data_IF_151563604578
#
_entry.id   IF_151563604578
#
_cell.length_a   1.000
_cell.length_b   1.000
_cell.length_c   1.000
_cell.angle_alpha   90.00
_cell.angle_beta   90.00
_cell.angle_gamma   90.00
#
_symmetry.space_group_name_H-M   'P 1'
#
loop_
_entity.id
_entity.type
_entity.pdbx_description
1 polymer ?
#
# COMPACT_ATOMS: atom_id res chain seq x y z
N UNK A 1 4.40 5.96 -13.38
CA UNK A 1 4.61 5.05 -14.26
C UNK A 1 3.63 4.22 -15.70
N UNK A 2 3.49 4.09 -16.70
CA UNK A 2 2.67 3.36 -17.01
C UNK A 2 3.08 2.42 -18.37
N UNK A 3 2.42 1.51 -18.92
CA UNK A 3 2.83 0.21 -19.44
C UNK A 3 3.25 -0.63 -18.92
N UNK A 4 3.06 -1.16 -17.91
CA UNK A 4 3.86 -2.17 -17.15
C UNK A 4 5.09 -1.19 -16.75
N UNK A 5 5.02 -0.65 -16.21
CA UNK A 5 6.32 -0.09 -15.36
C UNK A 5 7.42 0.74 -16.64
N UNK A 6 7.00 0.79 -17.76
CA UNK A 6 8.02 0.95 -18.78
C UNK A 6 8.04 2.57 -19.36
N UNK A 7 7.45 3.36 -19.26
CA UNK A 7 7.02 4.57 -19.72
C UNK A 7 6.78 5.64 -18.47
N UNK A 8 7.28 6.58 -18.47
CA UNK A 8 7.37 8.01 -17.26
C UNK A 8 5.89 8.91 -17.90
N UNK A 9 5.23 8.91 -17.34
CA UNK A 9 4.00 9.54 -17.73
C UNK A 9 3.86 11.18 -17.36
N UNK A 10 5.18 11.61 -17.09
CA UNK A 10 5.85 12.79 -17.08
C UNK A 10 5.22 13.26 -15.81
N UNK A 11 4.30 13.10 -15.11
CA UNK A 11 3.62 13.59 -13.95
C UNK A 11 4.00 12.39 -12.86
N UNK A 12 4.42 13.52 -11.51
CA UNK A 12 4.49 13.02 -10.17
C UNK A 12 3.21 12.32 -9.50
N UNK A 13 3.38 11.35 -8.86
CA UNK A 13 2.45 10.58 -8.03
C UNK A 13 1.52 11.51 -7.51
N UNK A 14 2.37 12.70 -6.64
CA UNK A 14 0.95 13.74 -6.06
C UNK A 14 0.22 14.84 -6.83
N UNK A 15 0.67 15.11 -8.70
CA UNK A 15 0.23 15.39 -9.16
C UNK A 15 -0.92 14.65 -9.42
N UNK A 16 -0.47 13.23 -10.07
CA UNK A 16 -1.44 12.16 -10.56
C UNK A 16 -2.89 12.12 -9.36
N UNK A 17 -2.36 12.00 -8.17
CA UNK A 17 -3.70 11.95 -6.98
C UNK A 17 -4.20 13.30 -7.31
N UNK A 18 -3.97 14.62 -7.15
CA UNK A 18 -4.82 15.54 -7.21
C UNK A 18 -5.68 15.64 -8.41
N UNK A 19 -5.09 15.77 -9.44
CA UNK A 19 -5.85 15.58 -10.84
C UNK A 19 -6.88 14.16 -11.08
N UNK A 20 -6.97 13.43 -10.37
CA UNK A 20 -7.39 12.01 -10.39
C UNK A 20 -8.71 11.97 -9.33
N UNK A 21 -8.63 12.83 -8.08
CA UNK A 21 -9.32 12.72 -6.68
C UNK A 21 -10.87 13.05 -7.17
N UNK A 22 -11.39 13.88 -8.01
CA UNK A 22 -12.61 13.81 -8.49
C UNK A 22 -13.57 12.54 -8.64
N UNK A 23 -12.65 11.99 -9.67
CA UNK A 23 -13.08 10.53 -10.51
C UNK A 23 -12.60 8.80 -9.75
N UNK A 24 -12.37 9.09 -8.36
CA UNK A 24 -12.13 7.92 -7.64
C UNK A 24 -12.10 7.79 -6.35
N UNK A 25 -12.83 7.22 -5.62
CA UNK A 25 -12.65 6.68 -4.17
C UNK A 25 -11.26 6.53 -3.52
N UNK A 26 -10.32 6.11 -4.01
CA UNK A 26 -9.22 5.22 -3.37
C UNK A 26 -7.88 5.07 -4.53
N UNK A 27 -6.93 5.13 -3.92
CA UNK A 27 -5.38 5.21 -4.51
C UNK A 27 -4.63 4.32 -4.72
N UNK A 28 -4.11 3.10 -5.06
CA UNK A 28 -3.34 2.31 -5.08
C UNK A 28 -1.98 2.78 -5.48
N UNK A 29 -0.94 3.12 -4.58
CA UNK A 29 0.21 3.50 -4.72
C UNK A 29 1.35 2.44 -4.81
N UNK A 30 2.23 2.28 -5.62
CA UNK A 30 2.82 1.30 -5.31
C UNK A 30 4.27 2.19 -5.92
N UNK A 31 5.17 2.41 -4.99
CA UNK A 31 6.78 2.67 -4.98
C UNK A 31 7.35 1.84 -5.37
N UNK A 32 7.81 2.21 -6.98
CA UNK A 32 8.51 1.35 -7.53
C UNK A 32 10.09 0.85 -7.77
N UNK A 33 10.82 2.14 -7.08
CA UNK A 33 12.19 2.15 -7.22
C UNK A 33 13.10 1.02 -6.41
N UNK A 34 12.42 0.66 -5.25
CA UNK A 34 12.52 -0.57 -4.45
C UNK A 34 11.97 -1.54 -4.65
N UNK A 35 11.42 -2.14 -6.41
CA UNK A 35 10.52 -3.46 -5.98
C UNK A 35 11.86 -4.61 -6.45
N UNK A 36 11.90 -4.82 -5.01
CA UNK A 36 12.90 -6.51 -5.14
C UNK A 36 14.22 -6.07 -4.50
N UNK A 37 14.27 -5.26 -3.70
CA UNK A 37 15.81 -4.86 -3.17
C UNK A 37 15.85 -4.97 -1.57
N UNK A 38 14.64 -5.29 -1.26
CA UNK A 38 14.10 -5.37 0.47
C UNK A 38 14.67 -4.79 1.24
N UNK A 39 14.87 -3.29 0.68
CA UNK A 39 15.57 -2.24 1.48
C UNK A 39 14.49 -1.20 2.11
N UNK A 40 13.31 -1.56 2.06
CA UNK A 40 12.07 -0.56 3.10
C UNK A 40 11.60 0.66 2.29
N UNK A 41 10.15 0.49 2.23
CA UNK A 41 9.49 1.42 1.41
C UNK A 41 9.93 2.62 1.74
N UNK A 42 10.21 3.91 0.66
CA UNK A 42 10.03 5.01 1.39
C UNK A 42 8.88 6.11 1.60
N UNK A 43 8.71 5.79 2.74
CA UNK A 43 7.82 6.29 3.77
C UNK A 43 7.32 7.81 3.77
N UNK A 44 8.58 8.53 2.81
CA UNK A 44 8.20 10.01 3.33
C UNK A 44 7.68 10.54 1.64
N UNK A 45 8.03 9.68 0.44
CA UNK A 45 7.00 10.08 -0.94
C UNK A 45 5.78 9.19 -0.67
N UNK A 46 5.48 8.28 0.54
CA UNK A 46 3.91 7.76 0.55
C UNK A 46 3.06 8.93 1.22
N UNK A 47 3.88 9.46 2.15
CA UNK A 47 3.16 10.46 3.08
C UNK A 47 3.08 11.79 2.32
N UNK A 48 3.79 11.87 1.24
CA UNK A 48 3.50 13.18 0.65
C UNK A 48 2.86 12.66 -0.11
N UNK A 49 2.05 11.55 -1.33
CA UNK A 49 0.86 11.22 -1.58
C UNK A 49 -0.44 11.74 -0.53
N UNK A 50 -0.42 10.86 0.70
CA UNK A 50 -1.22 10.81 1.66
C UNK A 50 -1.84 12.36 1.77
N UNK A 51 -0.47 13.23 1.38
CA UNK A 51 -0.81 14.68 1.80
C UNK A 51 -1.70 15.47 0.39
N UNK A 52 -2.03 14.37 -0.38
CA UNK A 52 -2.28 15.42 -2.06
C UNK A 52 -3.92 14.86 -1.88
N UNK A 53 -4.11 13.97 -1.31
CA UNK A 53 -5.36 14.03 -1.27
C UNK A 53 -6.66 13.41 -0.35
N UNK A 54 -8.09 13.81 -0.09
CA UNK A 54 -9.01 13.37 0.96
C UNK A 54 -9.21 11.83 0.81
N UNK A 55 -9.50 11.51 -0.31
CA UNK A 55 -9.64 9.64 -0.80
C UNK A 55 -8.75 9.07 0.15
N UNK A 56 -8.99 7.41 0.01
CA UNK A 56 -8.28 6.56 0.58
C UNK A 56 -7.35 6.45 0.01
N UNK A 57 -5.95 6.24 0.81
CA UNK A 57 -4.88 5.28 -0.31
C UNK A 57 -4.61 4.11 0.63
N UNK A 58 -3.63 3.29 -0.19
CA UNK A 58 -3.74 2.18 -0.17
C UNK A 58 -1.80 2.51 -0.78
N UNK A 59 -0.94 1.76 0.33
CA UNK A 59 0.50 1.80 -0.32
C UNK A 59 0.90 0.54 -0.67
N UNK A 60 1.45 0.51 -1.68
CA UNK A 60 2.63 -0.99 -1.80
C UNK A 60 4.34 -0.67 -2.19
N UNK A 61 4.61 -2.14 -2.24
CA UNK A 61 5.88 -1.69 -2.54
C UNK A 61 6.70 -1.42 -1.58
N UNK A 62 8.16 -2.25 -1.26
CA UNK A 62 8.91 -2.23 -0.41
C UNK A 62 8.82 -2.46 1.12
N UNK A 63 7.72 -2.81 1.68
CA UNK A 63 7.00 -2.84 3.12
C UNK A 63 7.78 -4.31 3.50
N UNK A 64 8.72 -3.92 4.21
CA UNK A 64 9.48 -5.15 4.31
C UNK A 64 9.19 -5.51 6.54
N UNK A 65 8.61 -4.71 7.25
CA UNK A 65 8.68 -4.58 8.50
C UNK A 65 7.27 -4.61 9.30
N UNK A 66 7.03 -5.17 10.44
CA UNK A 66 5.67 -4.73 11.18
C UNK A 66 5.61 -2.76 11.69
N UNK A 67 6.86 -2.11 12.01
CA UNK A 67 6.90 -0.58 12.00
C UNK A 67 7.08 0.41 10.97
N UNK A 68 7.08 -0.12 9.78
CA UNK A 68 6.61 0.62 8.60
C UNK A 68 4.97 0.30 8.58
N UNK A 69 4.46 -1.26 8.56
CA UNK A 69 2.74 -0.81 8.73
C UNK A 69 2.03 0.03 10.14
N UNK A 70 2.38 0.09 10.81
CA UNK A 70 2.09 0.98 11.95
C UNK A 70 2.27 2.50 11.74
N UNK A 71 3.48 2.52 10.95
CA UNK A 71 3.00 3.48 10.62
C UNK A 71 2.77 4.56 9.72
N UNK A 72 2.08 3.66 8.46
CA UNK A 72 1.12 3.78 8.12
C UNK A 72 -0.89 3.58 8.18
N UNK A 73 -0.88 3.00 9.02
CA UNK A 73 -2.12 2.57 9.58
C UNK A 73 -2.04 3.77 10.73
N UNK A 74 -1.44 4.43 11.40
CA UNK A 74 -0.87 5.98 11.99
C UNK A 74 -1.55 7.01 11.64
N UNK A 75 -1.21 7.17 9.70
CA UNK A 75 -1.41 7.99 9.11
C UNK A 75 -2.38 7.89 8.08
N UNK A 76 -3.46 6.45 8.53
CA UNK A 76 -4.85 6.07 7.70
C UNK A 76 -4.52 5.33 6.51
N UNK A 77 -3.06 5.32 6.27
CA UNK A 77 -2.77 4.50 4.80
C UNK A 77 -2.89 2.97 5.19
N UNK A 78 -3.65 2.19 4.49
CA UNK A 78 -3.65 1.15 4.13
C UNK A 78 -2.34 0.26 3.92
N UNK A 79 -1.72 -0.90 3.82
CA UNK A 79 -0.72 -1.42 3.67
C UNK A 79 -0.81 -2.92 3.24
N UNK A 80 -0.36 -3.02 1.91
CA UNK A 80 -0.35 -4.03 0.73
C UNK A 80 1.07 -4.50 1.02
N UNK A 81 1.73 -6.02 1.64
CA UNK A 81 2.67 -6.68 1.43
C UNK A 81 2.69 -7.81 0.98
N UNK A 82 3.60 -7.86 0.52
CA UNK A 82 3.86 -9.23 -0.89
C UNK A 82 5.27 -9.76 -0.44
N UNK A 83 6.59 -9.56 -1.16
CA UNK A 83 7.71 -10.00 -1.37
C UNK A 83 8.25 -10.19 0.22
N UNK A 84 8.23 -9.60 1.38
CA UNK A 84 8.31 -9.69 3.09
C UNK A 84 7.62 -10.83 3.65
N UNK A 85 6.23 -11.45 3.07
CA UNK A 85 5.79 -12.24 3.35
C UNK A 85 6.19 -13.72 2.69
N UNK A 86 6.58 -13.66 1.79
CA UNK A 86 6.85 -14.82 0.90
C UNK A 86 8.58 -15.15 1.32
N UNK A 87 9.33 -14.00 1.54
CA UNK A 87 10.62 -14.35 2.24
C UNK A 87 10.68 -14.60 3.38
N UNK A 88 9.46 -14.46 4.15
CA UNK A 88 9.60 -15.03 5.40
C UNK A 88 10.14 -13.83 6.68
N UNK A 89 10.79 -12.74 5.34
CA UNK A 89 10.77 -11.74 6.89
C UNK A 89 9.90 -10.83 7.23
N UNK A 90 8.68 -10.89 6.98
CA UNK A 90 7.76 -10.62 7.76
C UNK A 90 6.90 -11.90 7.95
N UNK A 91 6.68 -12.41 9.27
CA UNK A 91 5.88 -13.25 9.47
C UNK A 91 4.12 -13.43 9.41
N UNK A 92 3.71 -14.02 8.57
CA UNK A 92 1.90 -13.84 8.85
C UNK A 92 1.62 -14.39 10.48
N UNK A 93 0.71 -13.41 11.19
CA UNK A 93 0.32 -14.03 12.04
C UNK A 93 -0.68 -15.63 12.01
N UNK A 94 -0.78 -16.05 12.80
CA UNK A 94 -1.42 -17.40 12.91
C UNK A 94 -2.90 -17.11 12.24
N UNK A 95 -3.64 -18.06 11.51
CA UNK A 95 -5.34 -17.44 11.07
C UNK A 95 -6.13 -17.43 12.03
N UNK A 96 -6.55 -16.21 12.42
CA UNK A 96 -7.66 -16.02 13.48
C UNK A 96 -8.57 -17.98 13.60
N UNK A 97 -8.70 -18.46 14.29
CA UNK A 97 -9.38 -19.47 14.56
C UNK A 97 -10.80 -19.25 13.40
N UNK A 98 -11.00 -19.98 12.77
CA UNK A 98 -12.40 -20.35 11.96
C UNK A 98 -13.46 -19.43 12.94
N UNK A 99 -14.30 -18.06 12.75
CA UNK A 99 -15.78 -17.26 12.86
C UNK A 99 -16.27 -18.37 12.40
N UNK A 100 -17.24 -19.95 13.25
CA UNK A 100 -17.95 -20.82 12.49
C UNK A 100 -19.20 -19.75 12.04
N UNK A 101 -19.39 -19.91 10.97
CA UNK A 101 -20.69 -19.41 10.25
C UNK A 101 -22.26 -19.56 10.49
N UNK A 102 -22.13 -19.05 12.06
CA UNK A 102 -23.40 -19.74 12.83
C UNK A 102 -24.35 -19.06 11.90
N UNK A 103 -25.09 -20.67 11.19
CA UNK A 103 -26.23 -20.86 10.72
C UNK A 103 -27.20 -20.76 11.36
N UNK A 104 -27.90 -19.65 11.62
CA UNK A 104 -29.62 -20.08 12.54
C UNK A 104 -30.45 -21.21 11.62
N UNK A 105 -30.40 -22.04 13.09
CA UNK A 105 -31.85 -22.91 11.83
C UNK A 105 -32.75 -22.31 12.42
N UNK A 106 -34.03 -21.65 10.86
CA UNK A 106 -34.99 -21.56 10.42
C UNK A 106 -36.24 -22.92 10.82
#
# INVERSE_FOLDING_TARGET
MVEGWRESAGLSAVEAARALEPFCGEFLYTHVDNEGLMQGTDLDAIMAVRRATARRLTAAGGITTQAEIDTLDAAGIDAVVGMAIYTGRLPLPDPAPERGSGRSPE
#
